data_IF_526203322861
#
_entry.id   IF_526203322861
#
_cell.length_a   1.000
_cell.length_b   1.000
_cell.length_c   1.000
_cell.angle_alpha   90.00
_cell.angle_beta   90.00
_cell.angle_gamma   90.00
#
_symmetry.space_group_name_H-M   'P 1'
#
loop_
_entity.id
_entity.type
_entity.pdbx_description
1 polymer ?
#
# COMPACT_ATOMS: atom_id res chain seq x y z
N UNK A 1 -7.42 -69.58 -8.76
CA UNK A 1 -7.75 -68.21 -9.70
C UNK A 1 -8.11 -67.55 -8.86
N UNK A 2 -7.27 -66.24 -8.61
CA UNK A 2 -6.78 -64.85 -7.92
C UNK A 2 -7.34 -64.22 -8.52
N UNK A 3 -8.91 -63.59 -8.03
CA UNK A 3 -8.87 -62.24 -9.10
C UNK A 3 -8.72 -60.70 -8.25
N UNK A 4 -7.43 -60.41 -9.27
CA UNK A 4 -6.85 -58.96 -8.69
C UNK A 4 -8.07 -57.87 -9.07
N UNK A 5 -8.60 -57.10 -8.04
CA UNK A 5 -9.52 -56.22 -8.52
C UNK A 5 -8.70 -54.56 -8.58
N UNK A 6 -8.36 -54.58 -9.68
CA UNK A 6 -7.53 -53.07 -10.21
C UNK A 6 -8.88 -51.97 -9.42
N UNK A 7 -8.49 -51.40 -8.33
CA UNK A 7 -9.26 -50.37 -8.20
C UNK A 7 -8.41 -49.04 -9.19
N UNK A 8 -9.29 -48.69 -9.85
CA UNK A 8 -8.90 -47.41 -10.96
C UNK A 8 -9.17 -45.57 -9.60
N UNK A 9 -8.81 -45.49 -9.00
CA UNK A 9 -9.14 -43.80 -8.41
C UNK A 9 -8.91 -43.28 -9.97
N UNK A 10 -9.98 -43.00 -10.17
CA UNK A 10 -9.66 -41.72 -11.00
C UNK A 10 -10.43 -40.37 -10.03
N UNK A 11 -8.79 -39.78 -9.65
CA UNK A 11 -8.57 -38.40 -9.58
C UNK A 11 -8.89 -37.51 -10.05
N UNK A 12 -10.38 -36.80 -9.79
CA UNK A 12 -10.99 -35.96 -10.96
C UNK A 12 -10.33 -34.70 -10.60
N UNK A 13 -8.89 -34.33 -11.19
CA UNK A 13 -8.58 -33.00 -11.28
C UNK A 13 -9.48 -31.85 -11.47
N UNK A 14 -10.38 -31.46 -10.53
CA UNK A 14 -10.94 -30.09 -10.80
C UNK A 14 -9.90 -29.03 -11.25
N UNK A 15 -10.10 -28.43 -12.70
CA UNK A 15 -9.69 -27.67 -12.87
C UNK A 15 -9.97 -26.50 -12.22
N UNK A 16 -8.69 -25.58 -11.39
CA UNK A 16 -9.37 -24.24 -10.86
C UNK A 16 -9.25 -23.46 -12.20
N UNK A 17 -10.42 -22.32 -12.16
CA UNK A 17 -10.46 -21.45 -13.30
C UNK A 17 -9.55 -20.40 -12.39
N UNK A 18 -9.01 -19.22 -13.18
CA UNK A 18 -8.05 -18.12 -12.40
C UNK A 18 -8.99 -17.00 -13.35
N UNK A 19 -8.43 -16.14 -12.13
CA UNK A 19 -9.68 -14.93 -12.38
C UNK A 19 -8.21 -13.62 -11.98
N UNK A 20 -8.13 -13.16 -13.48
CA UNK A 20 -6.94 -12.16 -13.92
C UNK A 20 -7.04 -10.82 -13.51
N UNK A 21 -6.76 -9.98 -12.44
CA UNK A 21 -7.22 -8.50 -12.27
C UNK A 21 -6.26 -7.83 -11.75
N UNK A 22 -6.08 -6.51 -12.09
CA UNK A 22 -5.12 -5.82 -11.68
C UNK A 22 -5.55 -5.16 -10.05
N UNK A 23 -4.88 -5.86 -9.73
CA UNK A 23 -4.88 -5.65 -8.16
C UNK A 23 -3.96 -4.85 -7.43
N UNK A 24 -3.66 -3.93 -7.94
CA UNK A 24 -2.28 -2.98 -7.28
C UNK A 24 -1.18 -2.58 -7.96
N UNK A 25 -0.64 -1.57 -7.66
CA UNK A 25 0.92 -1.39 -7.95
C UNK A 25 1.69 -1.53 -7.13
N UNK A 26 2.94 -2.26 -7.38
CA UNK A 26 3.76 -3.19 -6.52
C UNK A 26 4.67 -2.62 -6.97
N UNK A 27 5.50 -2.15 -5.79
CA UNK A 27 6.95 -1.24 -5.59
C UNK A 27 7.87 -1.96 -5.08
N UNK A 28 9.41 -2.18 -5.34
CA UNK A 28 10.25 -2.99 -4.29
C UNK A 28 11.29 -2.17 -3.98
N UNK A 29 12.03 -2.39 -2.49
CA UNK A 29 12.61 -1.68 -2.13
C UNK A 29 13.88 -2.56 -1.40
N UNK A 30 14.88 -1.96 -1.87
CA UNK A 30 16.14 -2.63 -0.78
C UNK A 30 16.34 -2.15 0.12
N UNK A 31 16.61 -2.73 1.58
CA UNK A 31 16.46 -2.66 2.37
C UNK A 31 18.34 -2.61 3.09
N UNK A 32 18.38 -0.78 3.37
CA UNK A 32 19.35 -0.47 3.65
C UNK A 32 20.49 -0.57 2.57
N UNK A 33 19.80 -0.49 1.11
CA UNK A 33 20.79 -0.86 -0.13
C UNK A 33 20.95 -1.66 -0.85
N UNK A 34 20.78 -3.20 0.28
CA UNK A 34 21.32 -4.70 0.12
C UNK A 34 20.43 -5.09 -1.18
N UNK A 35 20.31 -5.17 -2.46
CA UNK A 35 19.83 -5.74 -3.18
C UNK A 35 19.27 -7.33 -3.02
N UNK A 36 19.58 -7.59 -2.31
CA UNK A 36 19.68 -9.40 -1.99
C UNK A 36 18.29 -9.54 -0.60
N UNK A 37 17.99 -7.96 -0.57
CA UNK A 37 17.26 -7.99 0.43
C UNK A 37 15.88 -7.03 0.50
N UNK A 38 14.92 -7.51 -0.53
CA UNK A 38 13.68 -6.66 -0.80
C UNK A 38 12.55 -6.87 -0.60
N UNK A 39 11.82 -6.38 -0.01
CA UNK A 39 10.30 -5.98 0.13
C UNK A 39 9.35 -5.46 -0.38
N UNK A 40 8.14 -6.08 -1.17
CA UNK A 40 7.68 -5.62 -2.31
C UNK A 40 6.12 -4.90 -1.37
N UNK A 41 6.11 -3.75 -1.83
CA UNK A 41 4.60 -2.90 -1.45
C UNK A 41 4.02 -3.03 -2.60
N UNK A 42 2.17 -2.93 -1.95
CA UNK A 42 0.86 -2.17 -2.84
C UNK A 42 1.45 -1.10 -2.57
N UNK A 43 1.43 0.40 -3.42
CA UNK A 43 1.39 1.44 -2.85
C UNK A 43 0.03 2.04 -3.36
N UNK A 44 -0.77 0.97 -3.95
CA UNK A 44 -1.95 1.43 -4.04
C UNK A 44 -2.91 1.31 -2.93
N UNK A 45 -2.49 0.62 -1.88
CA UNK A 45 -3.26 -0.29 -0.61
C UNK A 45 -3.12 1.28 -0.04
N UNK A 46 -3.94 1.93 0.04
CA UNK A 46 -4.71 3.21 1.20
C UNK A 46 -5.03 2.45 2.76
N UNK A 47 -5.01 1.05 3.08
CA UNK A 47 -5.16 0.91 4.37
C UNK A 47 -3.90 0.12 4.84
N UNK A 48 -2.75 0.69 4.16
CA UNK A 48 -1.47 -0.48 4.59
C UNK A 48 -0.83 0.86 5.74
N UNK A 49 -1.53 2.24 5.74
CA UNK A 49 -1.11 3.52 6.67
C UNK A 49 -1.23 2.94 8.16
N UNK A 50 -3.21 2.67 8.04
CA UNK A 50 -3.48 2.30 9.08
C UNK A 50 -2.69 0.82 9.81
N UNK A 51 -2.42 -0.29 8.92
CA UNK A 51 -2.02 -1.34 9.54
C UNK A 51 -0.64 -1.05 9.93
N UNK A 52 -0.09 -0.08 9.54
CA UNK A 52 1.67 -0.41 10.00
C UNK A 52 1.28 0.99 11.34
N UNK A 53 0.30 2.00 11.80
CA UNK A 53 0.31 2.40 12.73
C UNK A 53 -0.50 1.56 13.84
N UNK A 54 -1.38 0.52 13.53
CA UNK A 54 -1.80 -0.24 14.56
C UNK A 54 -0.91 -1.21 14.79
N UNK A 55 0.43 -1.54 14.04
CA UNK A 55 1.36 -2.39 14.45
C UNK A 55 2.31 -1.38 15.51
N UNK A 56 2.64 -0.37 15.15
CA UNK A 56 3.44 0.27 15.84
C UNK A 56 2.64 1.12 17.50
N UNK A 57 1.48 0.88 17.43
CA UNK A 57 0.59 0.72 19.07
C UNK A 57 0.95 -0.49 19.21
N UNK A 58 0.52 -1.50 18.83
CA UNK A 58 1.12 -3.01 19.35
C UNK A 58 2.48 -3.19 19.67
N UNK A 59 3.09 -2.79 19.23
CA UNK A 59 4.48 -2.70 19.57
C UNK A 59 4.63 -2.19 20.50
N UNK A 60 4.20 -0.82 20.83
CA UNK A 60 4.99 -0.01 21.89
C UNK A 60 3.76 -1.04 23.07
N UNK A 61 2.88 -1.54 23.39
CA UNK A 61 2.24 -2.58 24.38
C UNK A 61 3.14 -3.98 24.57
N UNK A 62 3.75 -4.61 23.32
CA UNK A 62 4.09 -5.52 23.52
C UNK A 62 5.85 -5.14 24.70
N UNK A 63 6.49 -4.38 24.33
CA UNK A 63 7.52 -3.21 24.88
C UNK A 63 7.01 -3.39 26.66
N UNK A 64 5.96 -2.76 26.89
CA UNK A 64 5.15 -3.22 28.20
C UNK A 64 4.51 -4.49 28.75
N UNK A 65 4.38 -5.48 28.09
CA UNK A 65 4.03 -6.48 28.25
C UNK A 65 4.86 -7.41 28.53
N UNK A 66 6.04 -6.80 27.71
CA UNK A 66 7.71 -8.08 28.19
C UNK A 66 7.88 -7.37 29.53
N UNK A 67 8.18 -5.90 29.99
CA UNK A 67 8.46 -5.69 30.90
C UNK A 67 7.84 -6.29 32.50
N UNK A 68 6.68 -6.41 32.30
CA UNK A 68 5.71 -6.94 33.35
C UNK A 68 6.03 -8.30 33.26
N UNK A 69 6.06 -9.27 32.24
CA UNK A 69 6.21 -10.49 32.50
C UNK A 69 7.67 -11.33 32.91
N UNK A 70 8.68 -10.00 32.44
CA UNK A 70 10.01 -10.88 32.87
C UNK A 70 10.40 -10.19 34.43
N UNK A 71 9.11 -10.30 35.43
CA UNK A 71 9.88 -10.04 36.76
C UNK A 71 9.23 -11.54 37.55
N UNK A 72 8.86 -12.27 36.72
CA UNK A 72 8.21 -13.82 37.22
C UNK A 72 8.70 -14.67 35.99
N UNK A 73 9.37 -14.32 34.94
CA UNK A 73 9.45 -15.40 33.82
C UNK A 73 10.60 -15.26 32.93
N UNK A 74 11.31 -16.23 32.50
CA UNK A 74 12.67 -16.61 31.91
C UNK A 74 12.50 -15.31 30.96
N UNK A 75 13.39 -14.19 30.88
CA UNK A 75 13.51 -13.47 30.12
C UNK A 75 13.98 -13.54 28.43
N UNK A 76 15.03 -14.83 28.32
CA UNK A 76 15.34 -15.33 27.23
C UNK A 76 13.85 -15.85 26.22
N UNK A 77 13.33 -16.40 27.24
CA UNK A 77 12.15 -17.07 26.44
C UNK A 77 10.82 -16.34 26.13
N UNK A 78 11.04 -15.40 27.28
CA UNK A 78 9.69 -14.00 26.41
C UNK A 78 10.32 -13.51 25.60
N UNK A 79 11.83 -13.23 25.24
CA UNK A 79 12.05 -12.50 24.04
C UNK A 79 12.15 -13.34 22.75
N UNK A 80 12.07 -14.95 22.68
CA UNK A 80 12.12 -15.41 21.61
C UNK A 80 10.34 -15.28 21.39
N UNK A 81 9.89 -15.41 22.24
CA UNK A 81 8.07 -15.68 21.74
C UNK A 81 7.90 -14.54 21.67
N UNK A 82 8.07 -13.13 21.86
CA UNK A 82 7.56 -12.03 21.55
C UNK A 82 8.30 -11.36 20.27
N UNK A 83 9.36 -12.14 19.63
CA UNK A 83 9.95 -11.79 18.46
C UNK A 83 9.60 -12.54 17.41
N UNK A 84 8.93 -13.65 17.97
CA UNK A 84 7.76 -14.37 16.81
C UNK A 84 6.87 -13.65 16.68
N UNK A 85 5.81 -13.14 17.31
CA UNK A 85 4.70 -12.66 17.39
C UNK A 85 4.79 -11.18 17.12
N UNK A 86 5.70 -10.58 16.98
CA UNK A 86 6.07 -9.46 16.59
C UNK A 86 6.58 -9.34 14.76
N UNK A 87 7.10 -10.34 14.34
CA UNK A 87 7.32 -10.94 13.11
C UNK A 87 6.08 -10.94 12.24
N UNK A 88 5.13 -12.04 12.92
CA UNK A 88 3.58 -12.09 12.43
C UNK A 88 3.15 -11.18 12.46
N UNK A 89 3.41 -10.09 13.16
CA UNK A 89 2.43 -9.07 13.36
C UNK A 89 2.88 -8.39 11.85
N UNK A 90 4.10 -7.69 12.13
CA UNK A 90 4.62 -7.20 10.34
C UNK A 90 4.67 -8.14 9.36
N UNK A 91 4.33 -9.36 9.35
CA UNK A 91 3.99 -9.83 7.81
C UNK A 91 2.62 -9.90 7.93
N UNK A 92 1.75 -9.66 8.43
CA UNK A 92 0.29 -9.41 8.58
C UNK A 92 0.02 -8.28 7.71
N UNK A 93 0.65 -7.07 7.85
CA UNK A 93 0.89 -5.65 7.23
C UNK A 93 0.73 -6.09 5.96
N UNK A 94 1.58 -7.29 5.36
CA UNK A 94 1.82 -7.26 3.96
C UNK A 94 1.03 -8.47 3.28
N UNK A 95 0.28 -9.19 4.40
CA UNK A 95 -0.18 -10.39 3.62
C UNK A 95 1.24 -11.40 3.03
N UNK A 96 2.69 -11.06 3.65
CA UNK A 96 3.57 -12.01 2.93
C UNK A 96 4.96 -12.16 3.83
N UNK A 97 5.95 -12.96 3.82
CA UNK A 97 6.92 -12.90 4.68
C UNK A 97 7.73 -11.86 4.32
N UNK A 98 7.72 -10.71 5.07
CA UNK A 98 8.77 -9.53 4.85
C UNK A 98 9.67 -9.69 5.78
N UNK A 99 9.29 -9.87 7.26
CA UNK A 99 10.15 -9.46 8.41
C UNK A 99 11.98 -10.10 8.13
N UNK A 100 11.96 -11.44 7.60
CA UNK A 100 12.96 -12.31 7.19
C UNK A 100 14.05 -11.17 6.16
N UNK A 101 12.81 -10.96 5.38
CA UNK A 101 13.90 -9.74 4.21
C UNK A 101 14.57 -8.56 5.66
N UNK A 102 13.54 -8.44 5.47
CA UNK A 102 13.56 -6.65 6.38
C UNK A 102 14.48 -6.68 7.58
N UNK A 103 14.22 -7.76 8.52
CA UNK A 103 14.79 -7.76 10.05
C UNK A 103 16.38 -9.01 9.84
N UNK A 104 16.18 -10.02 8.74
CA UNK A 104 17.02 -11.48 9.01
C UNK A 104 16.46 -11.87 10.36
N UNK A 105 18.01 -11.85 11.06
CA UNK A 105 18.03 -13.07 12.21
C UNK A 105 18.06 -12.64 13.37
N UNK A 106 18.19 -10.94 13.25
CA UNK A 106 18.28 -9.71 14.62
C UNK A 106 16.84 -9.94 14.98
N UNK A 107 16.98 -10.02 16.43
CA UNK A 107 15.77 -9.99 17.44
C UNK A 107 14.91 -9.02 17.09
N UNK A 108 14.09 -8.21 17.14
CA UNK A 108 13.15 -7.58 16.76
C UNK A 108 13.20 -6.00 17.59
N UNK A 109 13.27 -6.26 19.07
CA UNK A 109 13.81 -5.66 19.92
C UNK A 109 14.99 -5.18 20.33
N UNK A 110 16.29 -5.88 19.44
CA UNK A 110 17.45 -5.33 19.46
C UNK A 110 17.60 -3.77 19.52
N UNK A 111 17.99 -3.03 20.37
CA UNK A 111 17.83 -1.48 20.44
C UNK A 111 18.98 -1.09 19.31
N UNK A 112 19.04 -0.35 18.56
CA UNK A 112 19.65 0.16 17.22
C UNK A 112 20.45 1.15 18.02
N UNK A 113 21.07 1.74 17.04
CA UNK A 113 22.44 2.92 18.07
C UNK A 113 21.62 4.30 18.57
N UNK A 114 20.31 4.56 17.50
CA UNK A 114 20.04 5.45 18.08
C UNK A 114 18.69 5.35 19.44
N UNK A 115 19.08 4.27 20.05
CA UNK A 115 18.07 3.80 21.20
C UNK A 115 16.80 3.44 21.29
N UNK A 116 16.07 3.10 19.81
CA UNK A 116 15.07 2.58 19.55
C UNK A 116 15.01 0.93 18.99
N UNK A 117 14.50 0.47 19.51
CA UNK A 117 14.51 -0.79 18.99
C UNK A 117 14.04 -1.03 17.31
N UNK A 118 14.76 -2.11 17.11
CA UNK A 118 14.93 -2.16 14.87
C UNK A 118 13.98 -2.31 14.47
N UNK A 119 12.33 -2.92 15.25
CA UNK A 119 11.11 -2.86 15.01
C UNK A 119 10.42 -1.38 14.49
N UNK A 120 10.91 -1.30 15.54
CA UNK A 120 10.15 0.55 15.73
C UNK A 120 10.81 1.46 14.71
N UNK A 121 12.96 1.33 14.34
CA UNK A 121 12.78 2.19 13.19
C UNK A 121 12.29 1.66 11.99
N UNK A 122 12.08 0.00 11.85
CA UNK A 122 11.51 -0.72 10.62
C UNK A 122 10.24 -0.09 10.15
N UNK A 123 9.37 -0.27 11.28
CA UNK A 123 8.17 0.64 11.14
C UNK A 123 8.33 1.87 10.82
N UNK A 124 8.38 2.97 11.19
CA UNK A 124 8.93 4.22 10.86
C UNK A 124 9.43 4.49 9.92
N UNK A 125 10.99 4.14 9.26
CA UNK A 125 10.82 3.89 7.95
C UNK A 125 10.15 3.68 6.70
N UNK A 126 8.80 2.51 7.03
CA UNK A 126 8.22 2.01 6.40
C UNK A 126 7.01 3.05 5.71
N UNK A 127 6.32 3.52 7.03
CA UNK A 127 5.58 4.72 7.14
C UNK A 127 5.82 5.45 6.67
N UNK A 128 7.30 6.05 6.47
CA UNK A 128 7.80 7.09 5.50
C UNK A 128 7.56 7.17 4.06
N UNK A 129 7.91 5.97 3.30
CA UNK A 129 8.00 5.58 1.90
C UNK A 129 6.32 5.35 1.86
N UNK A 130 5.66 4.94 2.45
CA UNK A 130 4.56 4.42 2.20
C UNK A 130 3.62 5.78 1.68
N UNK A 131 4.09 6.56 2.96
CA UNK A 131 3.16 7.71 2.85
C UNK A 131 3.76 9.16 1.52
N UNK A 132 4.90 9.04 1.17
CA UNK A 132 5.64 9.16 0.22
C UNK A 132 4.98 9.04 -1.14
N UNK A 133 5.05 7.35 -1.46
CA UNK A 133 4.42 6.83 -2.28
C UNK A 133 3.12 7.57 -2.64
N UNK A 134 1.95 7.33 -1.61
CA UNK A 134 0.66 7.94 -2.05
C UNK A 134 0.26 9.01 -2.28
N UNK A 135 1.45 10.15 -1.95
CA UNK A 135 1.48 11.47 -2.07
C UNK A 135 1.71 11.87 -3.73
N UNK A 136 3.06 11.46 -3.88
CA UNK A 136 3.38 10.95 -5.29
C UNK A 136 2.06 10.67 -6.37
N UNK A 137 1.68 9.35 -5.72
CA UNK A 137 0.50 8.72 -6.89
C UNK A 137 -0.77 9.92 -7.23
N UNK A 138 -1.18 10.43 -5.83
CA UNK A 138 -2.13 11.31 -5.70
C UNK A 138 -1.78 12.35 -6.89
N UNK A 139 -0.87 13.31 -6.29
CA UNK A 139 0.15 14.30 -7.57
C UNK A 139 -0.08 14.06 -8.96
N UNK A 140 0.72 13.05 -9.39
CA UNK A 140 0.03 12.10 -10.22
C UNK A 140 -0.73 12.20 -11.16
N UNK A 141 -2.37 11.95 -10.15
CA UNK A 141 -3.82 11.75 -10.69
C UNK A 141 -4.04 12.94 -10.85
N UNK A 142 -3.74 13.78 -10.34
CA UNK A 142 -4.30 15.42 -10.18
C UNK A 142 -3.50 15.60 -11.84
N UNK A 143 -2.77 15.87 -11.58
CA UNK A 143 -1.89 16.61 -12.89
C UNK A 143 -2.43 16.00 -14.23
N UNK A 144 -2.59 14.62 -14.15
CA UNK A 144 -3.61 13.74 -15.17
C UNK A 144 -4.76 14.45 -15.40
N UNK A 145 -5.56 14.71 -14.68
CA UNK A 145 -6.84 15.41 -14.05
C UNK A 145 -6.79 16.68 -15.26
N UNK A 146 -5.75 17.55 -14.67
CA UNK A 146 -5.67 18.31 -15.31
C UNK A 146 -5.10 18.70 -17.04
N UNK A 147 -4.48 18.04 -17.50
CA UNK A 147 -3.70 18.01 -18.28
C UNK A 147 -5.70 17.61 -18.98
N UNK A 148 -6.15 16.69 -18.56
CA UNK A 148 -7.17 15.89 -19.28
C UNK A 148 -8.39 17.32 -19.55
N UNK A 149 -8.58 18.24 -18.30
CA UNK A 149 -9.28 18.98 -18.48
C UNK A 149 -9.14 20.07 -19.20
N UNK A 150 -8.44 20.87 -19.30
CA UNK A 150 -7.31 21.65 -20.74
C UNK A 150 -7.53 21.24 -21.59
N UNK A 151 -7.31 20.15 -22.02
CA UNK A 151 -7.41 19.40 -23.47
C UNK A 151 -8.64 19.35 -23.92
N UNK A 152 -10.19 19.68 -22.67
CA UNK A 152 -11.80 19.25 -23.40
C UNK A 152 -11.62 21.34 -23.32
N UNK A 153 -11.27 22.39 -22.26
CA UNK A 153 -11.70 23.55 -22.20
C UNK A 153 -11.09 24.34 -23.26
N UNK A 154 -9.81 23.91 -23.41
CA UNK A 154 -9.12 24.67 -25.15
C UNK A 154 -9.37 24.54 -26.04
N UNK A 155 -10.33 23.84 -26.62
CA UNK A 155 -11.54 24.59 -27.67
C UNK A 155 -12.37 25.08 -27.80
N UNK A 156 -13.21 25.43 -26.98
CA UNK A 156 -13.72 26.25 -26.31
C UNK A 156 -13.82 27.88 -26.16
N UNK A 157 -12.17 27.82 -25.36
CA UNK A 157 -11.49 29.55 -25.74
C UNK A 157 -11.20 29.50 -26.45
N UNK A 158 -11.18 28.74 -27.79
CA UNK A 158 -10.37 29.11 -28.95
C UNK A 158 -11.32 29.40 -30.25
N UNK A 159 -13.02 30.07 -29.65
CA UNK A 159 -14.02 30.55 -30.53
C UNK A 159 -13.85 31.80 -29.79
N UNK A 160 -13.58 33.27 -31.11
CA UNK A 160 -13.74 34.51 -30.86
C UNK A 160 -14.17 34.62 -30.31
N UNK A 161 -14.51 35.10 -28.95
CA UNK A 161 -15.18 35.92 -28.32
C UNK A 161 -16.02 36.97 -29.14
N UNK A 162 -17.31 36.94 -29.31
CA UNK A 162 -18.24 37.73 -30.13
C UNK A 162 -18.27 38.87 -29.76
N UNK A 163 -17.12 39.85 -29.92
CA UNK A 163 -17.59 41.22 -29.27
C UNK A 163 -18.91 42.06 -29.69
N UNK A 164 -19.48 41.71 -28.77
CA UNK A 164 -20.88 42.19 -28.29
C UNK A 164 -21.39 43.31 -28.17
N UNK A 165 -20.21 44.87 -28.08
CA UNK A 165 -20.24 45.87 -28.85
C UNK A 165 -20.25 46.01 -29.93
N UNK A 166 -19.94 45.29 -30.76
CA UNK A 166 -19.55 45.73 -32.24
C UNK A 166 -20.90 44.92 -33.22
N UNK A 167 -21.57 44.47 -32.07
CA UNK A 167 -22.88 43.43 -32.78
C UNK A 167 -23.72 44.85 -33.06
N UNK A 168 -24.76 44.79 -34.38
CA UNK A 168 -25.88 45.80 -34.38
C UNK A 168 -27.33 45.42 -33.37
N UNK A 169 -28.00 46.32 -33.25
CA UNK A 169 -29.33 45.73 -32.13
C UNK A 169 -29.60 45.00 -32.84
N UNK A 170 -30.33 44.56 -33.86
CA UNK A 170 -30.76 43.76 -34.44
C UNK A 170 -30.24 42.12 -34.19
N UNK A 171 -28.44 42.10 -34.43
CA UNK A 171 -28.08 40.95 -33.76
C UNK A 171 -28.04 40.52 -32.70
N UNK A 172 -27.84 41.68 -31.53
CA UNK A 172 -28.13 41.38 -30.09
C UNK A 172 -29.83 40.92 -29.71
N UNK A 173 -30.94 41.37 -30.25
CA UNK A 173 -31.94 41.34 -30.18
C UNK A 173 -32.07 39.69 -30.45
N UNK A 174 -31.59 38.96 -31.71
CA UNK A 174 -31.54 37.69 -32.08
C UNK A 174 -30.57 36.79 -31.12
N UNK A 175 -29.71 37.02 -31.02
CA UNK A 175 -28.45 36.70 -29.32
C UNK A 175 -29.52 36.49 -28.19
N UNK A 176 -30.17 37.28 -27.91
CA UNK A 176 -31.07 37.06 -26.72
C UNK A 176 -32.12 36.41 -26.81
N UNK A 177 -33.21 36.39 -27.97
CA UNK A 177 -34.28 34.95 -28.67
C UNK A 177 -33.29 33.48 -28.45
N UNK A 178 -32.33 33.48 -28.73
CA UNK A 178 -31.36 32.49 -28.35
C UNK A 178 -31.37 31.32 -27.44
N UNK A 179 -30.71 32.62 -26.43
CA UNK A 179 -30.42 32.37 -24.85
C UNK A 179 -31.56 32.43 -24.47
N UNK A 180 -32.70 33.00 -24.85
CA UNK A 180 -33.77 32.51 -23.55
C UNK A 180 -34.98 31.35 -24.01
N UNK A 181 -34.27 30.44 -24.71
CA UNK A 181 -34.69 29.29 -25.49
C UNK A 181 -34.46 28.09 -24.37
#
# INVERSE_FOLDING_TARGET
MLFVCHNTERTIKMSMQSIDFNSGNYKEYAINGDENRVIRINVSDVGIITRIQDAMSKADHIAEEVSEREKNEDRTQLLKEYDQRAREMVNDIFGSNVCTAALGSVNVFSVASNGKPVLVNFLEALLAVVVQEIKSAQTAAQIKLEEKVEKYIAPVVAQPAVNVAELSDEDKKALLRELLK
#
